data_IF_659919192307
#
_entry.id   IF_659919192307
#
_cell.length_a   1.000
_cell.length_b   1.000
_cell.length_c   1.000
_cell.angle_alpha   90.00
_cell.angle_beta   90.00
_cell.angle_gamma   90.00
#
_symmetry.space_group_name_H-M   'P 1'
#
loop_
_entity.id
_entity.type
_entity.pdbx_description
1 polymer ?
#
# COMPACT_ATOMS: atom_id res chain seq x y z
N UNK A 1 -17.87 -5.92 -12.71
CA UNK A 1 -16.80 -6.79 -12.55
C UNK A 1 -17.12 -8.24 -12.31
N UNK A 2 -16.49 -9.21 -12.91
CA UNK A 2 -16.63 -10.58 -13.00
C UNK A 2 -15.89 -11.27 -11.72
N UNK A 3 -15.73 -12.08 -11.12
CA UNK A 3 -14.25 -13.07 -10.61
C UNK A 3 -15.28 -14.62 -10.48
N UNK A 4 -14.15 -14.91 -11.00
CA UNK A 4 -14.46 -16.53 -11.09
C UNK A 4 -13.31 -17.13 -10.06
N UNK A 5 -13.81 -18.01 -8.80
CA UNK A 5 -12.75 -18.73 -7.78
C UNK A 5 -12.75 -19.87 -8.46
N UNK A 6 -12.85 -20.67 -9.77
CA UNK A 6 -12.94 -21.98 -9.67
C UNK A 6 -11.40 -22.12 -9.68
N UNK A 7 -10.51 -23.04 -9.16
CA UNK A 7 -9.04 -23.69 -8.93
C UNK A 7 -8.51 -23.89 -10.08
N UNK A 8 -9.56 -24.80 -10.86
CA UNK A 8 -8.82 -25.59 -12.13
C UNK A 8 -8.79 -24.78 -12.89
N UNK A 9 -8.10 -24.08 -14.05
CA UNK A 9 -8.46 -23.32 -15.40
C UNK A 9 -7.66 -24.25 -16.08
N UNK A 10 -7.14 -25.39 -15.92
CA UNK A 10 -6.09 -25.93 -16.81
C UNK A 10 -6.06 -26.25 -18.31
N UNK A 11 -7.88 -26.38 -18.33
CA UNK A 11 -8.15 -26.83 -19.94
C UNK A 11 -9.59 -26.55 -20.19
N UNK A 12 -10.03 -25.40 -19.52
CA UNK A 12 -11.53 -25.01 -19.91
C UNK A 12 -11.26 -23.78 -21.10
N UNK A 13 -11.70 -24.14 -22.34
CA UNK A 13 -11.89 -23.19 -23.46
C UNK A 13 -12.49 -21.88 -22.84
N UNK A 14 -12.45 -20.34 -22.78
CA UNK A 14 -13.06 -19.14 -22.11
C UNK A 14 -14.60 -19.09 -23.11
N UNK A 15 -15.41 -19.63 -22.12
CA UNK A 15 -16.66 -18.70 -22.76
C UNK A 15 -17.10 -17.24 -22.21
N UNK A 16 -17.08 -16.84 -23.35
CA UNK A 16 -17.36 -15.31 -23.10
C UNK A 16 -18.67 -15.07 -22.54
N UNK A 17 -18.51 -14.16 -21.25
CA UNK A 17 -20.02 -13.48 -20.66
C UNK A 17 -20.38 -12.30 -20.94
N UNK A 18 -21.72 -12.97 -21.87
CA UNK A 18 -22.62 -11.81 -22.53
C UNK A 18 -23.70 -11.20 -21.60
N UNK A 19 -23.48 -9.99 -21.70
CA UNK A 19 -24.31 -8.79 -20.65
C UNK A 19 -24.94 -8.30 -21.80
N UNK A 20 -26.13 -7.74 -21.82
CA UNK A 20 -27.05 -7.68 -23.12
C UNK A 20 -26.89 -8.00 -24.26
N UNK A 21 -26.41 -9.33 -24.40
CA UNK A 21 -26.00 -10.05 -25.62
C UNK A 21 -24.66 -9.08 -26.32
N UNK A 22 -23.92 -8.61 -25.52
CA UNK A 22 -22.26 -8.48 -25.50
C UNK A 22 -20.88 -8.73 -25.00
N UNK A 23 -20.24 -9.31 -25.75
CA UNK A 23 -19.17 -10.19 -24.72
C UNK A 23 -18.74 -9.15 -23.91
N UNK A 24 -18.36 -9.43 -22.23
CA UNK A 24 -17.53 -9.17 -21.62
C UNK A 24 -16.28 -8.54 -21.91
N UNK A 25 -15.55 -7.75 -21.71
CA UNK A 25 -14.00 -8.14 -22.13
C UNK A 25 -12.99 -8.65 -21.31
N UNK A 26 -12.22 -9.31 -21.70
CA UNK A 26 -11.35 -9.68 -20.49
C UNK A 26 -9.66 -8.94 -20.45
N UNK A 27 -9.97 -8.45 -19.12
CA UNK A 27 -8.46 -7.04 -19.27
C UNK A 27 -7.81 -8.05 -17.73
N UNK A 28 -6.40 -8.26 -18.36
CA UNK A 28 -5.38 -8.55 -17.67
C UNK A 28 -5.17 -7.90 -16.33
N UNK A 29 -5.49 -6.76 -16.45
CA UNK A 29 -5.62 -5.59 -15.23
C UNK A 29 -6.77 -4.71 -15.14
N UNK A 30 -7.62 -4.68 -14.35
CA UNK A 30 -8.81 -3.69 -13.26
C UNK A 30 -8.16 -3.08 -12.36
N UNK A 31 -8.36 -1.31 -11.93
CA UNK A 31 -8.34 0.00 -11.01
C UNK A 31 -10.03 0.01 -10.97
N UNK A 32 -10.37 -1.07 -9.49
CA UNK A 32 -11.58 -0.53 -8.76
C UNK A 32 -11.19 -0.07 -7.56
N UNK A 33 -11.85 1.10 -7.28
CA UNK A 33 -11.95 2.24 -6.12
C UNK A 33 -10.01 2.14 -5.60
N UNK A 34 -9.41 2.49 -6.77
CA UNK A 34 -7.93 2.97 -6.33
C UNK A 34 -7.16 1.65 -6.23
N UNK A 35 -7.53 0.57 -5.85
CA UNK A 35 -6.83 -1.05 -5.93
C UNK A 35 -6.77 -1.56 -7.52
N UNK A 36 -5.53 -2.28 -7.90
CA UNK A 36 -5.50 -2.78 -8.98
C UNK A 36 -5.54 -4.39 -8.86
N UNK A 37 -6.61 -5.16 -9.45
CA UNK A 37 -7.17 -6.24 -9.62
C UNK A 37 -6.57 -6.79 -10.51
N UNK A 38 -5.61 -7.67 -10.44
CA UNK A 38 -5.12 -8.67 -12.13
C UNK A 38 -5.84 -9.51 -12.18
N UNK A 39 -6.00 -10.30 -12.87
CA UNK A 39 -6.30 -11.46 -13.91
C UNK A 39 -5.83 -12.53 -12.96
N UNK A 40 -4.73 -12.98 -12.92
CA UNK A 40 -3.76 -13.76 -12.09
C UNK A 40 -3.94 -13.49 -10.33
N UNK A 41 -5.37 -12.80 -9.92
CA UNK A 41 -5.31 -12.61 -8.54
C UNK A 41 -4.27 -12.24 -7.73
N UNK A 42 -2.85 -11.53 -8.52
CA UNK A 42 -1.68 -11.64 -7.57
C UNK A 42 -2.13 -9.98 -7.11
N UNK A 43 -1.42 -9.77 -5.75
CA UNK A 43 -1.20 -8.22 -5.31
C UNK A 43 -0.21 -7.34 -5.85
N UNK A 44 0.85 -8.17 -6.68
CA UNK A 44 2.06 -7.08 -7.17
C UNK A 44 2.20 -6.04 -7.82
N UNK A 45 0.84 -5.57 -8.49
CA UNK A 45 0.47 -4.15 -9.47
C UNK A 45 0.12 -3.38 -8.44
N UNK A 46 -0.60 -4.04 -7.51
CA UNK A 46 -0.98 -3.12 -6.83
C UNK A 46 -0.10 -2.87 -5.08
N UNK A 47 0.71 -3.25 -5.08
CA UNK A 47 1.56 -3.39 -3.77
C UNK A 47 2.81 -2.66 -4.67
N UNK A 48 3.17 -2.49 -5.95
CA UNK A 48 3.98 -1.76 -6.65
C UNK A 48 3.56 -0.66 -6.26
N UNK A 49 2.12 -0.33 -6.74
CA UNK A 49 1.35 1.39 -6.74
C UNK A 49 1.11 1.86 -5.50
N UNK A 50 0.83 1.00 -4.34
CA UNK A 50 1.03 1.44 -2.74
C UNK A 50 2.22 1.89 -2.07
N UNK A 51 3.36 0.94 -2.72
CA UNK A 51 5.05 1.08 -2.52
C UNK A 51 5.37 2.75 -3.17
N UNK A 52 5.17 3.11 -4.70
CA UNK A 52 5.44 4.20 -5.22
C UNK A 52 4.80 5.55 -4.04
N UNK A 53 3.38 5.67 -4.07
CA UNK A 53 2.50 6.32 -3.29
C UNK A 53 3.44 6.35 -2.07
N UNK A 54 3.82 5.97 -1.50
CA UNK A 54 4.13 5.65 0.26
C UNK A 54 5.69 6.58 -0.03
N UNK A 55 6.64 5.92 -1.22
CA UNK A 55 7.64 6.51 -1.46
C UNK A 55 7.71 7.90 -1.71
N UNK A 56 6.56 8.27 -2.18
CA UNK A 56 6.52 9.70 -2.87
C UNK A 56 6.21 10.79 -1.36
N UNK A 57 5.15 10.17 -0.63
CA UNK A 57 4.79 10.86 0.51
C UNK A 57 5.91 11.10 1.35
N UNK A 58 6.58 10.08 1.90
CA UNK A 58 8.03 10.21 2.66
C UNK A 58 9.31 11.06 1.76
N UNK A 59 9.17 10.90 0.32
CA UNK A 59 9.96 12.38 0.03
C UNK A 59 9.53 13.57 0.49
N UNK A 60 8.43 14.11 0.55
CA UNK A 60 8.12 15.11 1.18
C UNK A 60 8.63 15.47 2.26
N UNK A 61 8.02 14.05 3.25
CA UNK A 61 8.36 14.45 4.46
C UNK A 61 10.05 14.73 4.64
N UNK A 62 10.84 13.86 4.33
CA UNK A 62 12.67 13.93 3.91
C UNK A 62 12.17 15.68 3.82
N UNK A 63 11.61 16.53 2.76
CA UNK A 63 12.09 17.40 2.39
C UNK A 63 11.48 18.14 3.39
N UNK A 64 10.25 18.55 3.67
CA UNK A 64 9.79 19.31 5.12
C UNK A 64 11.03 18.95 6.50
N UNK A 65 11.28 18.48 6.23
CA UNK A 65 12.67 17.86 7.52
C UNK A 65 13.74 19.25 7.21
N UNK A 66 14.47 18.91 6.07
CA UNK A 66 15.40 19.91 4.88
C UNK A 66 15.25 21.51 5.52
N UNK A 67 13.80 21.57 5.55
CA UNK A 67 12.84 22.69 6.08
C UNK A 67 13.37 23.31 7.03
N UNK A 68 13.42 22.30 8.11
CA UNK A 68 13.37 22.55 9.68
C UNK A 68 11.86 22.83 10.12
N UNK A 69 11.38 22.50 9.29
CA UNK A 69 9.03 22.64 9.78
C UNK A 69 8.97 21.92 11.34
N UNK A 70 8.24 22.65 11.91
CA UNK A 70 7.84 21.68 13.39
C UNK A 70 7.64 20.65 13.59
N UNK A 71 8.28 19.98 14.53
CA UNK A 71 7.74 18.53 14.60
C UNK A 71 6.51 17.89 14.80
N UNK A 72 5.66 18.92 15.29
CA UNK A 72 3.78 18.60 15.49
C UNK A 72 3.26 18.54 14.18
N UNK A 73 3.97 19.41 12.78
CA UNK A 73 3.04 19.55 11.45
C UNK A 73 3.85 18.66 10.72
N UNK A 74 5.17 17.96 10.92
CA UNK A 74 5.68 17.00 10.76
C UNK A 74 4.84 15.30 11.08
N UNK A 75 4.41 15.32 12.04
CA UNK A 75 3.78 14.10 12.49
C UNK A 75 2.52 14.11 12.42
N UNK A 76 1.71 15.99 12.30
CA UNK A 76 0.34 15.75 11.65
C UNK A 76 0.31 15.12 10.04
N UNK A 77 1.23 15.57 9.48
CA UNK A 77 1.66 15.05 8.25
C UNK A 77 1.85 13.67 7.93
N UNK A 78 2.57 12.77 8.92
CA UNK A 78 2.95 11.50 8.89
C UNK A 78 2.02 10.75 8.78
N UNK A 79 0.97 11.42 10.18
CA UNK A 79 -0.12 10.51 10.42
C UNK A 79 -1.41 10.73 8.91
N UNK A 80 -1.86 12.17 8.79
CA UNK A 80 -2.65 11.90 7.41
C UNK A 80 -2.46 11.44 6.26
N UNK A 81 -1.29 11.66 6.05
CA UNK A 81 -0.57 11.29 5.05
C UNK A 81 0.30 10.30 4.55
N UNK A 82 1.15 9.62 5.08
CA UNK A 82 2.12 7.83 5.41
C UNK A 82 0.96 7.15 5.59
N UNK A 83 0.33 6.88 7.30
CA UNK A 83 -0.42 6.32 8.12
C UNK A 83 -1.28 6.02 6.77
N UNK A 84 -2.52 6.75 6.52
CA UNK A 84 -3.35 6.52 5.74
C UNK A 84 -3.44 5.70 4.71
N UNK A 85 -2.13 5.81 3.75
CA UNK A 85 -2.05 4.79 2.82
C UNK A 85 -1.85 3.53 3.36
N UNK A 86 -0.80 3.39 4.33
CA UNK A 86 -0.73 2.28 5.11
C UNK A 86 -2.03 1.13 5.35
N UNK A 87 -2.46 1.97 6.31
CA UNK A 87 -4.26 1.56 6.85
C UNK A 87 -5.00 0.84 5.95
N UNK A 88 -4.81 1.89 4.26
CA UNK A 88 -5.62 1.09 3.68
C UNK A 88 -4.90 0.09 2.56
N UNK A 89 -3.63 -0.10 2.58
CA UNK A 89 -3.03 -1.27 1.82
C UNK A 89 -3.27 -2.51 3.07
N UNK A 90 -3.55 -2.70 4.38
CA UNK A 90 -3.50 -3.13 5.36
C UNK A 90 -3.79 -5.08 4.75
N UNK A 91 -4.73 -4.46 3.90
CA UNK A 91 -5.72 -6.01 3.15
C UNK A 91 -4.96 -6.73 1.85
N UNK A 92 -3.83 -5.63 1.12
CA UNK A 92 -3.08 -6.10 0.14
C UNK A 92 -1.47 -6.63 1.34
N UNK A 93 -1.35 -6.06 1.90
CA UNK A 93 -0.60 -7.00 2.11
C UNK A 93 -0.74 -8.58 3.09
N UNK A 94 -1.73 -8.48 3.89
CA UNK A 94 -1.88 -10.18 4.42
C UNK A 94 -1.88 -11.43 3.55
N UNK A 95 -2.48 -10.32 2.50
CA UNK A 95 -3.03 -11.53 1.02
C UNK A 95 -1.91 -11.99 0.33
N UNK A 96 -0.59 -11.02 0.64
CA UNK A 96 0.29 -10.74 -0.53
C UNK A 96 1.64 -11.62 0.26
N UNK A 97 2.12 -13.02 -0.04
CA UNK A 97 3.27 -13.51 0.75
C UNK A 97 4.79 -13.14 -0.31
N UNK A 98 4.86 -12.32 -0.85
CA UNK A 98 5.70 -11.44 -2.43
C UNK A 98 6.51 -10.66 -1.24
N UNK A 99 7.67 -11.02 -1.47
CA UNK A 99 8.76 -10.32 -0.94
C UNK A 99 8.61 -9.07 -0.65
N UNK A 100 8.27 -8.05 -2.00
CA UNK A 100 8.47 -6.91 -2.42
C UNK A 100 7.25 -6.02 -0.86
N UNK A 101 6.63 -7.11 -0.11
CA UNK A 101 5.64 -6.48 0.88
C UNK A 101 6.94 -6.20 2.16
N UNK A 102 7.63 -7.37 2.52
CA UNK A 102 8.50 -7.13 3.22
C UNK A 102 9.57 -5.73 3.08
N UNK A 103 9.69 -4.93 2.22
CA UNK A 103 10.06 -4.27 2.00
C UNK A 103 9.96 -2.54 2.22
N UNK A 104 8.70 -2.96 2.26
CA UNK A 104 7.25 -1.67 2.20
C UNK A 104 7.61 -1.03 3.51
N UNK A 105 7.45 -2.71 4.29
CA UNK A 105 7.32 -2.40 5.56
C UNK A 105 8.23 -1.86 6.03
N UNK A 106 9.64 -2.57 5.79
CA UNK A 106 10.95 -2.30 5.84
C UNK A 106 10.89 -0.75 5.73
N UNK A 107 11.15 -0.26 4.64
CA UNK A 107 10.74 1.31 4.41
C UNK A 107 9.95 2.14 5.98
N UNK A 108 8.80 1.63 6.04
CA UNK A 108 7.82 2.75 7.15
C UNK A 108 8.50 2.52 7.86
N UNK A 109 8.85 1.08 8.57
CA UNK A 109 9.51 0.91 9.64
C UNK A 109 10.41 1.89 9.64
N UNK A 110 11.73 2.31 8.79
CA UNK A 110 12.60 3.12 8.88
C UNK A 110 12.14 4.34 9.21
N UNK A 111 11.66 4.61 8.16
CA UNK A 111 10.84 6.08 7.73
C UNK A 111 10.39 6.46 9.77
N UNK A 112 9.53 5.74 10.28
CA UNK A 112 9.14 5.97 11.92
C UNK A 112 10.35 6.28 12.85
N UNK A 113 11.53 5.09 12.40
CA UNK A 113 12.81 5.29 13.26
C UNK A 113 13.32 6.51 12.94
N UNK A 114 13.11 6.77 12.15
CA UNK A 114 14.08 8.28 11.59
C UNK A 114 13.31 9.50 11.96
N UNK A 115 12.14 9.48 12.07
CA UNK A 115 11.46 10.86 12.91
C UNK A 115 11.32 10.06 14.51
N UNK A 116 11.46 9.48 15.17
CA UNK A 116 11.23 8.93 16.48
C UNK A 116 12.80 9.00 17.05
N UNK A 117 14.14 9.10 16.55
CA UNK A 117 15.10 8.75 17.05
C UNK A 117 15.83 10.41 16.96
N UNK A 118 15.25 11.10 16.43
CA UNK A 118 15.62 12.67 16.65
C UNK A 118 14.81 13.30 17.78
N UNK A 119 13.98 12.85 18.15
CA UNK A 119 12.87 14.11 19.30
C UNK A 119 13.63 13.40 20.97
N UNK A 120 14.81 12.15 21.00
CA UNK A 120 15.37 11.93 21.86
C UNK A 120 16.56 13.25 22.39
N UNK A 121 15.74 14.96 22.09
CA UNK A 121 16.65 15.68 23.22
C UNK A 121 15.94 16.17 24.60
N UNK A 122 14.65 16.30 24.23
CA UNK A 122 13.64 16.12 25.29
C UNK A 122 12.96 15.07 26.08
N UNK A 123 13.26 15.16 27.44
CA UNK A 123 12.55 14.33 28.34
C UNK A 123 11.28 14.33 28.34
N UNK A 124 10.96 13.05 28.19
CA UNK A 124 10.14 12.44 28.83
C UNK A 124 9.52 11.03 28.43
N UNK A 125 9.17 9.65 29.17
CA UNK A 125 8.81 8.64 28.51
C UNK A 125 8.49 8.02 27.51
N UNK A 126 9.31 7.01 27.06
CA UNK A 126 9.29 5.73 26.13
C UNK A 126 8.52 4.65 26.74
N UNK A 127 7.31 5.29 26.60
CA UNK A 127 6.56 3.83 26.41
C UNK A 127 4.72 4.17 26.15
N UNK A 128 4.74 3.13 25.34
CA UNK A 128 3.26 2.94 24.43
C UNK A 128 3.52 2.96 23.29
N UNK A 129 4.45 2.64 22.46
CA UNK A 129 3.89 2.20 21.17
C UNK A 129 3.85 -0.14 20.86
N UNK A 130 3.50 -0.54 22.03
CA UNK A 130 3.52 -1.51 21.56
C UNK A 130 1.87 -2.06 22.36
N UNK A 131 0.72 -1.56 21.93
CA UNK A 131 -0.57 -2.37 22.60
C UNK A 131 -1.23 -2.25 21.10
#
# INVERSE_FOLDING_TARGET
>A
MVVDYRRKQQNYSYTPLMISGQPVERVTSFKYLGVHITEDLTWTVNTQYVLKKSRQRLYFLRQLRKFKVSTSIMKAFYTSAVESVLTGSIITWNFSKTSPTKNACFIVLTGIRINFETNTGDNVSATLVLR
#
